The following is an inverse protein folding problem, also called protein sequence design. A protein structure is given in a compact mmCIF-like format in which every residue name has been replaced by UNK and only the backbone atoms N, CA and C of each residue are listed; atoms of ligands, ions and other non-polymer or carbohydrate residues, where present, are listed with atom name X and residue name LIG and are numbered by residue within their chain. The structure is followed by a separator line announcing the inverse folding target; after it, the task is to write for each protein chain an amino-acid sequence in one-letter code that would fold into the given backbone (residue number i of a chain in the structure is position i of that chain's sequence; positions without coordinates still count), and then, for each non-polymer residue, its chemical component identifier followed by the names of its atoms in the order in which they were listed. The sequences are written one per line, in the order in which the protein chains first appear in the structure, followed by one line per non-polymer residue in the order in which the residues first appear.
data_IF_066517122027
#
_entry.id   IF_066517122027
#
_cell.length_a   1.000
_cell.length_b   1.000
_cell.length_c   1.000
_cell.angle_alpha   90.00
_cell.angle_beta   90.00
_cell.angle_gamma   90.00
#
_symmetry.space_group_name_H-M   'P 1'
#
loop_
_entity.id
_entity.type
_entity.pdbx_description
1 polymer ?
#
# COMPACT_ATOMS: atom_id res chain seq x y z
N UNK A 1 -14.13 -50.28 6.91
CA UNK A 1 -14.59 -49.30 5.91
C UNK A 1 -14.38 -48.34 6.30
N UNK A 2 -14.57 -48.03 7.83
CA UNK A 2 -14.17 -46.71 8.09
C UNK A 2 -12.71 -46.12 8.17
N UNK A 3 -12.32 -46.58 8.96
CA UNK A 3 -10.04 -46.32 8.65
C UNK A 3 -9.92 -46.35 6.83
N UNK A 4 -10.64 -47.29 6.47
CA UNK A 4 -9.98 -46.68 4.50
C UNK A 4 -10.36 -45.40 4.25
N UNK A 5 -11.35 -44.90 4.55
CA UNK A 5 -12.32 -43.62 4.29
C UNK A 5 -11.10 -42.49 4.84
N UNK A 6 -10.69 -42.55 6.29
CA UNK A 6 -9.55 -41.40 6.55
C UNK A 6 -8.15 -41.50 6.67
N UNK A 7 -7.80 -42.94 5.72
CA UNK A 7 -6.61 -42.85 5.16
C UNK A 7 -6.56 -42.02 3.85
N UNK A 8 -8.01 -42.54 3.29
CA UNK A 8 -7.88 -41.68 1.20
C UNK A 8 -8.34 -39.98 2.03
N UNK A 9 -8.81 -39.37 3.16
CA UNK A 9 -9.03 -38.43 3.35
C UNK A 9 -7.47 -37.65 3.20
N UNK A 10 -6.91 -38.43 3.96
CA UNK A 10 -5.64 -37.84 4.34
C UNK A 10 -4.41 -37.85 3.43
N UNK A 11 -4.77 -38.77 2.58
CA UNK A 11 -4.02 -38.22 1.03
C UNK A 11 -4.09 -37.80 0.37
N UNK A 12 -5.23 -36.93 0.45
CA UNK A 12 -5.62 -36.08 -0.88
C UNK A 12 -5.76 -34.20 -0.19
N UNK A 13 -5.39 -34.26 1.54
CA UNK A 13 -5.15 -32.94 1.64
C UNK A 13 -4.76 -31.97 0.86
N UNK A 14 -3.48 -31.92 0.08
CA UNK A 14 -3.55 -31.39 -1.02
C UNK A 14 -4.16 -30.69 -2.04
N UNK A 15 -5.53 -31.47 -2.60
CA UNK A 15 -6.53 -31.14 -3.13
C UNK A 15 -6.82 -29.63 -2.16
N UNK A 16 -7.05 -29.55 -1.02
CA UNK A 16 -7.72 -28.71 -0.40
C UNK A 16 -6.64 -26.91 0.21
N UNK A 17 -5.56 -27.60 -0.38
CA UNK A 17 -4.49 -26.43 -0.47
C UNK A 17 -4.76 -24.86 -0.99
N UNK A 18 -5.66 -25.29 -2.08
CA UNK A 18 -6.40 -23.74 -2.51
C UNK A 18 -6.98 -23.27 -1.96
N UNK A 19 -8.07 -23.95 -1.25
CA UNK A 19 -9.13 -23.92 0.08
C UNK A 19 -8.28 -23.10 1.45
N UNK A 20 -7.48 -23.53 1.82
CA UNK A 20 -6.93 -23.56 2.89
C UNK A 20 -5.94 -22.08 2.34
N UNK A 21 -5.04 -21.78 1.68
CA UNK A 21 -4.97 -20.94 1.15
C UNK A 21 -5.82 -19.59 0.62
N UNK A 22 -6.87 -19.41 0.29
CA UNK A 22 -8.18 -19.00 0.74
C UNK A 22 -8.37 -18.41 2.02
N UNK A 23 -8.58 -19.36 2.94
CA UNK A 23 -8.66 -19.26 4.07
C UNK A 23 -7.55 -18.22 4.66
N UNK A 24 -6.68 -18.47 4.18
CA UNK A 24 -5.52 -18.32 5.32
C UNK A 24 -5.04 -16.33 4.99
N UNK A 25 -5.51 -16.41 3.49
CA UNK A 25 -5.67 -14.45 2.84
C UNK A 25 -6.57 -13.87 3.58
N UNK A 26 -7.91 -14.58 4.21
CA UNK A 26 -9.30 -14.07 4.15
C UNK A 26 -9.04 -13.61 5.13
N UNK A 27 -8.76 -12.39 5.89
CA UNK A 27 -9.26 -11.85 7.06
C UNK A 27 -10.32 -12.08 7.72
N UNK A 28 -10.60 -11.89 8.81
CA UNK A 28 -11.49 -11.92 9.72
C UNK A 28 -12.34 -10.55 9.91
N UNK A 29 -11.62 -9.80 9.70
CA UNK A 29 -11.78 -8.46 9.64
C UNK A 29 -12.31 -8.14 7.99
N UNK A 30 -12.50 -8.82 7.18
CA UNK A 30 -12.98 -8.63 5.56
C UNK A 30 -14.11 -9.20 5.65
N UNK A 31 -14.40 -10.62 6.43
CA UNK A 31 -15.81 -11.09 6.61
C UNK A 31 -16.44 -10.34 7.69
N UNK A 32 -16.13 -9.75 8.76
CA UNK A 32 -17.01 -8.66 9.40
C UNK A 32 -17.49 -7.07 8.90
N UNK A 33 -16.55 -7.04 7.82
CA UNK A 33 -17.04 -5.78 7.20
C UNK A 33 -18.07 -6.19 6.10
N UNK A 34 -17.96 -7.25 4.92
CA UNK A 34 -18.76 -8.00 4.27
C UNK A 34 -20.00 -8.37 5.16
N UNK A 35 -20.31 -8.90 6.45
CA UNK A 35 -21.29 -9.49 6.84
C UNK A 35 -22.15 -8.03 7.52
N UNK A 36 -21.48 -7.21 8.06
CA UNK A 36 -21.64 -6.18 8.73
C UNK A 36 -22.56 -5.34 7.95
N UNK A 37 -21.41 -4.90 6.87
CA UNK A 37 -22.29 -3.71 5.75
C UNK A 37 -23.14 -4.14 4.49
N UNK A 38 -23.96 -4.99 5.45
CA UNK A 38 -25.48 -5.04 4.42
C UNK A 38 -26.36 -3.86 4.28
N UNK A 39 -26.12 -3.07 3.91
CA UNK A 39 -27.36 -2.30 3.75
C UNK A 39 -27.17 -0.52 3.86
N UNK A 40 -26.13 -0.03 4.38
CA UNK A 40 -25.94 1.39 4.55
C UNK A 40 -25.13 1.96 3.56
N UNK A 41 -25.08 2.58 2.53
CA UNK A 41 -24.30 3.35 2.00
C UNK A 41 -23.17 4.02 2.74
N UNK A 42 -21.75 3.51 2.50
CA UNK A 42 -20.81 3.91 3.56
C UNK A 42 -21.00 5.30 3.65
N UNK A 43 -20.86 5.48 4.96
CA UNK A 43 -20.74 7.13 5.63
C UNK A 43 -19.25 7.73 4.78
N UNK A 44 -19.71 8.66 3.91
CA UNK A 44 -18.30 8.92 3.69
C UNK A 44 -17.57 10.21 4.52
N UNK A 45 -17.18 10.27 4.67
CA UNK A 45 -16.05 10.94 5.46
C UNK A 45 -15.99 12.62 4.98
N UNK A 46 -16.25 12.99 5.50
CA UNK A 46 -15.83 14.81 5.53
C UNK A 46 -14.42 15.37 5.90
N UNK A 47 -13.48 14.45 5.88
CA UNK A 47 -12.08 14.71 6.18
C UNK A 47 -11.20 14.09 5.61
N UNK A 48 -11.37 12.79 5.54
CA UNK A 48 -10.15 12.11 4.66
C UNK A 48 -10.96 11.80 3.18
N UNK A 49 -10.27 12.17 1.81
CA UNK A 49 -10.46 11.75 0.87
C UNK A 49 -9.93 11.29 0.03
N UNK A 50 -10.19 9.96 -0.51
CA UNK A 50 -9.13 9.21 -1.18
C UNK A 50 -9.21 8.86 -2.60
N UNK A 51 -7.76 9.24 -3.17
CA UNK A 51 -7.84 9.56 -4.71
C UNK A 51 -7.03 7.76 -5.39
N UNK A 52 -7.59 7.59 -5.65
CA UNK A 52 -7.41 6.50 -6.66
C UNK A 52 -6.19 6.70 -7.62
N UNK A 53 -5.40 5.77 -7.54
CA UNK A 53 -4.27 6.14 -9.11
C UNK A 53 -3.91 4.60 -9.26
N UNK A 54 -4.05 4.06 -9.57
CA UNK A 54 -4.29 2.21 -10.05
C UNK A 54 -3.60 2.61 -11.19
N UNK A 55 -4.49 3.46 -12.25
CA UNK A 55 -4.38 3.57 -13.49
C UNK A 55 -3.47 4.21 -14.21
N UNK A 56 -2.75 5.35 -13.39
CA UNK A 56 -1.46 5.99 -13.48
C UNK A 56 -0.43 5.12 -13.84
N UNK A 57 0.24 5.29 -14.78
CA UNK A 57 1.43 3.95 -14.94
C UNK A 57 2.67 5.28 -15.49
N UNK A 58 2.75 6.54 -15.55
CA UNK A 58 3.43 7.15 -15.81
C UNK A 58 3.45 8.43 -14.57
N UNK A 59 4.90 9.20 -14.04
CA UNK A 59 5.45 9.78 -13.13
C UNK A 59 4.83 11.55 -13.12
N UNK A 60 4.40 11.61 -14.35
CA UNK A 60 4.30 12.81 -15.19
C UNK A 60 2.34 13.29 -14.53
N UNK A 61 1.68 11.82 -15.08
CA UNK A 61 0.43 11.80 -14.69
C UNK A 61 0.24 11.85 -13.05
N UNK A 62 0.65 11.24 -12.38
CA UNK A 62 1.05 11.48 -10.89
C UNK A 62 1.11 12.45 -10.64
N UNK A 63 2.26 13.25 -10.73
CA UNK A 63 2.56 14.98 -10.93
C UNK A 63 1.18 15.80 -10.80
N UNK A 64 0.84 15.71 -11.92
CA UNK A 64 -0.21 16.22 -12.43
C UNK A 64 -1.63 16.27 -11.48
N UNK A 65 -1.61 14.96 -10.65
CA UNK A 65 -2.80 14.40 -9.56
C UNK A 65 -2.63 15.08 -8.59
N UNK A 66 -1.40 15.37 -8.33
CA UNK A 66 -0.82 16.31 -6.52
C UNK A 66 -1.08 17.77 -6.91
N UNK A 67 -0.59 18.06 -8.05
CA UNK A 67 -0.78 19.46 -8.44
C UNK A 67 -2.07 19.45 -8.17
N UNK A 68 -3.41 18.67 -8.63
CA UNK A 68 -4.99 19.14 -9.01
C UNK A 68 -5.48 18.96 -7.33
N UNK A 69 -4.89 17.59 -6.21
CA UNK A 69 -5.19 17.93 -5.24
C UNK A 69 -4.69 18.87 -4.68
N UNK A 70 -3.63 19.08 -4.80
CA UNK A 70 -2.49 20.33 -3.38
C UNK A 70 -3.51 22.02 -3.86
N UNK A 71 -4.52 21.94 -4.96
CA UNK A 71 -5.25 23.07 -5.39
C UNK A 71 -6.42 23.31 -4.63
N UNK A 72 -6.68 22.22 -3.88
CA UNK A 72 -7.88 21.94 -3.34
C UNK A 72 -7.44 22.54 -1.40
N UNK A 73 -6.05 22.71 -1.29
CA UNK A 73 -5.54 22.98 -0.20
C UNK A 73 -5.61 21.82 1.03
N UNK A 74 -5.48 21.13 0.58
CA UNK A 74 -5.71 20.25 2.15
C UNK A 74 -4.77 20.45 2.98
N UNK A 75 -5.11 19.74 4.61
CA UNK A 75 -4.46 20.11 5.51
C UNK A 75 -2.91 19.20 5.86
N UNK A 76 -3.14 18.03 4.83
CA UNK A 76 -2.04 17.30 5.01
C UNK A 76 -2.34 16.03 3.55
N UNK A 77 -0.80 15.69 2.93
CA UNK A 77 -1.58 14.60 1.76
C UNK A 77 -0.40 13.59 1.75
N UNK A 78 -0.74 12.52 2.05
CA UNK A 78 -0.58 11.12 2.27
C UNK A 78 -0.18 10.43 0.63
N UNK A 79 0.99 10.02 0.16
CA UNK A 79 1.72 9.56 -0.60
C UNK A 79 1.63 7.78 -0.24
N UNK A 80 0.93 6.82 -0.54
CA UNK A 80 1.28 5.38 0.03
C UNK A 80 1.78 4.98 -1.35
N UNK A 81 3.01 5.49 -1.94
CA UNK A 81 3.53 5.03 -2.72
C UNK A 81 4.76 5.28 -2.22
N UNK A 82 5.91 4.13 -3.09
CA UNK A 82 7.20 4.64 -2.96
C UNK A 82 8.33 4.66 -4.33
N UNK A 83 8.54 5.83 -5.01
CA UNK A 83 9.01 5.88 -5.97
C UNK A 83 10.57 5.24 -6.08
N UNK A 84 10.50 3.98 -6.22
CA UNK A 84 11.89 3.63 -6.27
C UNK A 84 12.77 4.08 -8.04
N UNK A 85 14.13 4.66 -7.89
CA UNK A 85 14.95 5.19 -8.52
C UNK A 85 14.31 6.15 -9.73
N UNK A 86 15.29 6.36 -10.05
CA UNK A 86 14.90 7.22 -11.59
C UNK A 86 14.70 6.80 -12.66
N UNK A 87 13.36 7.16 -13.03
CA UNK A 87 12.73 6.61 -15.03
C UNK A 87 13.77 7.06 -15.58
N UNK A 88 13.63 5.98 -17.00
CA UNK A 88 14.02 6.76 -18.17
C UNK A 88 13.38 8.28 -18.40
N UNK A 89 12.13 8.61 -18.15
CA UNK A 89 11.62 9.55 -18.14
C UNK A 89 11.77 10.41 -17.74
N UNK A 90 13.02 11.17 -17.68
CA UNK A 90 13.28 12.31 -16.77
C UNK A 90 12.12 13.81 -16.90
N UNK A 91 11.49 13.38 -17.54
CA UNK A 91 10.29 14.86 -17.69
C UNK A 91 9.71 14.65 -16.26
N UNK A 92 9.22 13.13 -16.52
CA UNK A 92 8.19 12.63 -15.27
C UNK A 92 8.65 12.55 -14.23
N UNK A 93 10.04 12.66 -14.01
CA UNK A 93 10.80 12.67 -12.36
C UNK A 93 11.03 14.12 -12.04
N UNK A 94 11.00 15.32 -12.78
CA UNK A 94 11.82 16.43 -12.73
C UNK A 94 9.94 16.84 -12.41
N UNK A 95 8.47 16.24 -13.58
CA UNK A 95 7.47 17.54 -12.98
C UNK A 95 6.86 16.81 -11.43
N UNK A 96 7.49 15.41 -10.97
CA UNK A 96 7.13 14.57 -9.42
C UNK A 96 8.04 15.81 -8.55
N UNK A 97 8.80 15.65 -8.63
CA UNK A 97 9.58 16.49 -7.43
C UNK A 97 9.40 18.06 -7.88
N UNK A 98 9.30 18.35 -8.83
CA UNK A 98 8.30 19.98 -8.77
C UNK A 98 6.64 19.96 -8.17
N UNK A 99 6.29 19.03 -8.16
CA UNK A 99 5.07 18.76 -8.02
C UNK A 99 4.99 18.91 -6.33
N UNK A 100 5.79 18.06 -5.33
CA UNK A 100 5.76 18.06 -4.63
C UNK A 100 6.51 18.94 -3.76
N UNK A 101 7.47 19.52 -4.45
CA UNK A 101 8.15 21.05 -3.74
C UNK A 101 7.37 21.75 -3.52
N UNK A 102 6.41 22.34 -4.53
CA UNK A 102 5.25 22.87 -4.51
C UNK A 102 4.31 22.46 -4.08
N UNK A 103 3.97 21.94 -2.78
CA UNK A 103 2.98 21.65 -2.15
C UNK A 103 2.74 22.19 -0.37
N UNK A 104 1.74 23.13 -0.87
CA UNK A 104 1.67 24.00 0.61
C UNK A 104 0.97 23.53 1.50
N UNK A 105 0.96 22.07 1.69
CA UNK A 105 0.50 20.83 2.47
C UNK A 105 1.35 20.44 2.75
N UNK A 106 1.19 19.63 4.52
CA UNK A 106 2.01 18.81 4.96
C UNK A 106 2.08 17.56 4.24
N UNK A 107 3.40 16.70 3.31
CA UNK A 107 3.07 15.69 2.71
C UNK A 107 4.24 15.00 3.60
N UNK A 108 3.23 13.36 3.48
CA UNK A 108 4.09 12.73 3.95
C UNK A 108 4.04 11.02 2.80
N UNK A 109 5.23 10.61 2.57
CA UNK A 109 5.56 9.66 1.80
C UNK A 109 5.84 8.22 2.52
N UNK A 110 5.95 7.56 1.89
CA UNK A 110 5.93 6.26 2.59
C UNK A 110 7.22 5.22 2.04
N UNK A 111 7.88 4.80 2.68
CA UNK A 111 9.06 4.30 3.06
C UNK A 111 8.83 3.04 3.99
N UNK A 112 9.67 1.84 3.09
CA UNK A 112 9.66 0.30 3.27
C UNK A 112 10.74 -0.15 4.56
N UNK A 113 11.09 -0.60 5.39
CA UNK A 113 12.12 -1.35 5.73
C UNK A 113 12.19 -2.95 5.23
N UNK A 114 13.42 -3.20 4.99
CA UNK A 114 13.80 -4.49 4.32
C UNK A 114 14.91 -5.63 5.30
N UNK A 115 15.21 -6.51 4.64
CA UNK A 115 16.01 -7.55 5.11
C UNK A 115 15.61 -7.65 6.99
N UNK A 116 14.34 -8.12 7.06
CA UNK A 116 14.46 -8.33 8.56
C UNK A 116 15.32 -9.92 9.05
N UNK A 117 15.79 -9.27 9.88
CA UNK A 117 16.34 -10.19 10.52
C UNK A 117 16.31 -10.52 12.18
N UNK A 118 15.64 -11.95 11.97
CA UNK A 118 15.03 -12.37 13.19
C UNK A 118 15.42 -12.58 14.76
N UNK A 119 16.56 -13.15 14.09
CA UNK A 119 17.52 -13.16 15.53
C UNK A 119 17.93 -12.15 16.58
N UNK A 120 17.82 -10.75 15.62
CA UNK A 120 18.23 -9.76 16.76
C UNK A 120 16.87 -9.08 16.72
N UNK A 121 15.95 -8.93 15.67
CA UNK A 121 15.14 -8.24 15.61
C UNK A 121 14.96 -7.16 15.17
N UNK A 122 15.67 -6.63 14.32
CA UNK A 122 16.25 -5.68 12.82
C UNK A 122 15.60 -5.66 11.58
N UNK A 123 15.60 -4.20 11.25
CA UNK A 123 16.53 -4.56 9.54
C UNK A 123 17.28 -3.82 9.28
N UNK A 124 17.72 -4.43 8.21
CA UNK A 124 19.21 -3.98 7.95
C UNK A 124 19.76 -2.81 6.80
N UNK A 125 18.02 -3.17 5.77
CA UNK A 125 17.75 -1.96 4.98
C UNK A 125 17.09 -1.32 4.64
N UNK A 126 16.21 0.06 4.15
CA UNK A 126 15.51 0.61 4.01
C UNK A 126 14.89 0.60 2.39
N UNK A 127 13.79 1.08 1.86
CA UNK A 127 13.79 1.06 0.89
C UNK A 127 12.57 2.87 0.50
N UNK A 128 13.30 4.15 0.25
CA UNK A 128 12.90 5.12 -0.02
C UNK A 128 12.19 5.89 -1.51
N UNK A 129 11.66 6.97 -1.08
CA UNK A 129 11.34 7.27 -2.64
C UNK A 129 12.41 8.09 -3.44
N UNK A 130 13.23 8.39 -3.97
CA UNK A 130 14.01 8.83 -5.11
C UNK A 130 14.09 10.06 -4.41
N UNK A 131 13.39 11.10 -4.43
CA UNK A 131 13.40 12.50 -4.30
C UNK A 131 13.88 12.90 -2.66
N UNK A 132 13.48 11.94 -1.94
CA UNK A 132 13.22 12.49 -0.24
C UNK A 132 14.51 13.23 0.03
N UNK A 133 16.07 13.13 -0.59
CA UNK A 133 16.67 13.90 -0.17
C UNK A 133 16.72 15.71 -1.19
N UNK A 134 15.66 15.60 -1.69
CA UNK A 134 15.64 16.79 -2.51
C UNK A 134 14.49 17.82 -2.22
N UNK A 135 13.53 16.98 -1.24
CA UNK A 135 12.13 17.51 -1.03
C UNK A 135 12.07 17.52 0.75
N UNK A 136 11.69 18.51 1.11
CA UNK A 136 11.43 18.35 2.58
C UNK A 136 10.17 17.30 2.80
N UNK A 137 10.02 16.26 2.96
CA UNK A 137 8.61 15.46 2.97
C UNK A 137 9.05 14.77 4.56
N UNK A 138 7.70 14.37 4.90
CA UNK A 138 7.80 13.51 5.98
C UNK A 138 7.63 12.05 5.14
N UNK A 139 8.81 11.00 6.17
CA UNK A 139 8.76 9.70 5.88
C UNK A 139 7.70 9.10 6.54
N UNK A 140 7.22 8.18 6.10
CA UNK A 140 5.82 7.26 6.73
C UNK A 140 6.27 6.06 6.64
N UNK A 141 5.90 5.17 7.69
CA UNK A 141 6.52 3.43 7.62
C UNK A 141 5.18 2.74 7.44
N UNK A 142 5.57 1.92 5.89
CA UNK A 142 4.45 1.18 6.02
C UNK A 142 4.32 -0.35 5.87
N UNK A 143 5.62 -0.43 7.02
CA UNK A 143 5.39 -2.49 6.64
C UNK A 143 4.35 -2.75 7.43
N UNK A 144 3.64 -3.90 7.09
CA UNK A 144 2.85 -4.61 7.89
C UNK A 144 4.09 -5.92 8.67
N UNK A 145 4.70 -5.89 9.82
CA UNK A 145 4.58 -7.30 10.33
C UNK A 145 3.67 -8.44 10.52
N UNK A 146 3.69 -9.29 9.16
CA UNK A 146 2.51 -10.39 9.82
C UNK A 146 3.74 -11.34 10.36
N UNK A 147 2.74 -11.81 11.68
CA UNK A 147 3.25 -12.94 12.79
C UNK A 147 2.89 -14.28 11.90
#
# INVERSE_FOLDING_TARGET
MILSLFYFVSMNISFLSPVARAIKDFSMSDLYYHILWTGDEPEKSEVITLVDITDLHKRGQIAQTIEEVNKQHPKALGLDIIFEGLKDDSIGNDSLVNALSNCSSETVTAFKLLDYNAPSKTFTSSLHSFFINDVPLIEGYTNVLSN
#
